data_IF_599997548403
#
_entry.id   IF_599997548403
#
_cell.length_a   1.000
_cell.length_b   1.000
_cell.length_c   1.000
_cell.angle_alpha   90.00
_cell.angle_beta   90.00
_cell.angle_gamma   90.00
#
_symmetry.space_group_name_H-M   'P 1'
#
loop_
_entity.id
_entity.type
_entity.pdbx_description
1 polymer ?
#
# COMPACT_ATOMS: atom_id res chain seq x y z
N UNK A 1 -31.22 -1.18 -5.72
CA UNK A 1 -29.49 -2.13 -5.64
C UNK A 1 -28.90 -1.52 -4.01
N UNK A 2 -28.71 -2.06 -2.78
CA UNK A 2 -27.81 -1.62 -1.68
C UNK A 2 -26.74 -1.49 -2.54
N UNK A 3 -26.48 -0.25 -1.77
CA UNK A 3 -24.98 0.62 -1.84
C UNK A 3 -24.19 -0.30 -0.83
N UNK A 4 -23.24 -0.92 -1.57
CA UNK A 4 -22.02 -1.87 -0.48
C UNK A 4 -21.30 -0.81 0.00
N UNK A 5 -20.42 -0.74 0.91
CA UNK A 5 -19.70 0.06 1.57
C UNK A 5 -18.73 0.21 0.39
N UNK A 6 -17.96 1.26 -0.08
CA UNK A 6 -17.02 1.42 -1.02
C UNK A 6 -15.69 1.10 -0.31
N UNK A 7 -15.67 0.82 0.86
CA UNK A 7 -14.56 0.58 1.77
C UNK A 7 -14.32 -0.64 2.47
N UNK A 8 -13.48 -1.97 2.72
CA UNK A 8 -13.10 -2.73 3.60
C UNK A 8 -12.74 -1.61 4.70
N UNK A 9 -12.95 -2.17 6.00
CA UNK A 9 -12.52 -1.12 7.34
C UNK A 9 -12.26 -2.36 8.02
N UNK A 10 -10.82 -1.94 8.61
CA UNK A 10 -9.98 -2.66 9.62
C UNK A 10 -10.35 -2.32 11.06
N UNK A 11 -10.47 -2.71 11.96
CA UNK A 11 -10.89 -2.19 13.17
C UNK A 11 -9.10 -2.33 13.56
N UNK A 12 -9.00 -1.20 14.41
CA UNK A 12 -6.98 -1.55 15.42
C UNK A 12 -7.88 -1.58 16.39
N UNK A 13 -6.53 -1.89 17.59
CA UNK A 13 -6.57 -3.17 18.26
C UNK A 13 -7.54 -1.57 19.49
N UNK A 14 -8.26 -2.01 20.32
CA UNK A 14 -9.00 -1.41 21.25
C UNK A 14 -7.93 -0.74 22.58
N UNK A 15 -6.42 -1.42 22.53
CA UNK A 15 -5.55 -0.91 23.13
C UNK A 15 -4.91 0.37 22.99
N UNK A 16 -5.08 1.01 22.15
CA UNK A 16 -5.21 2.29 21.74
C UNK A 16 -5.52 3.32 22.89
N UNK A 17 -4.64 4.46 22.85
CA UNK A 17 -5.11 5.71 23.70
C UNK A 17 -6.95 6.44 22.74
N UNK A 18 -7.66 6.62 23.96
CA UNK A 18 -9.47 6.84 23.17
C UNK A 18 -8.64 8.15 21.76
N UNK A 19 -7.90 9.13 22.45
CA UNK A 19 -7.11 10.08 20.80
C UNK A 19 -6.96 9.01 19.90
N UNK A 20 -6.51 7.93 20.04
CA UNK A 20 -5.84 6.96 18.50
C UNK A 20 -6.66 6.87 17.35
N UNK A 21 -6.14 6.58 15.97
CA UNK A 21 -7.00 5.99 15.48
C UNK A 21 -7.89 4.46 15.58
N UNK A 22 -9.09 4.47 15.78
CA UNK A 22 -9.72 3.41 15.80
C UNK A 22 -10.02 2.34 14.89
N UNK A 23 -9.85 2.75 13.53
CA UNK A 23 -10.14 1.93 12.21
C UNK A 23 -9.46 2.98 11.15
N UNK A 24 -8.96 1.73 9.98
CA UNK A 24 -8.61 2.65 8.96
C UNK A 24 -9.49 1.61 7.86
N UNK A 25 -9.85 2.89 6.79
CA UNK A 25 -10.70 2.44 4.95
C UNK A 25 -9.42 1.79 4.44
N UNK A 26 -10.06 1.18 3.44
CA UNK A 26 -9.48 0.77 2.52
C UNK A 26 -10.26 0.80 1.06
N UNK A 27 -10.16 2.20 0.12
CA UNK A 27 -11.20 2.29 -0.65
C UNK A 27 -11.27 1.29 -1.95
N UNK A 28 -12.49 1.23 -2.34
CA UNK A 28 -13.06 0.09 -3.17
C UNK A 28 -13.17 1.02 -4.66
N UNK A 29 -11.99 1.31 -5.54
CA UNK A 29 -11.93 1.97 -6.67
C UNK A 29 -13.03 1.64 -7.41
N UNK A 30 -12.93 0.21 -7.70
CA UNK A 30 -13.68 -0.44 -8.69
C UNK A 30 -15.09 -0.54 -8.07
N UNK A 31 -15.76 -0.55 -7.30
CA UNK A 31 -16.94 -1.15 -6.10
C UNK A 31 -17.68 -2.38 -6.53
N UNK A 32 -16.76 -3.33 -6.38
CA UNK A 32 -17.17 -4.30 -6.60
C UNK A 32 -17.01 -5.68 -4.90
N UNK A 33 -16.17 -4.89 -4.01
CA UNK A 33 -15.98 -5.02 -2.73
C UNK A 33 -14.97 -5.62 -2.33
N UNK A 34 -14.37 -6.11 -3.61
CA UNK A 34 -12.64 -7.11 -3.59
C UNK A 34 -11.48 -6.62 -3.39
N UNK A 35 -10.57 -6.81 -2.30
CA UNK A 35 -9.36 -6.47 -2.52
C UNK A 35 -8.53 -7.16 -3.21
N UNK A 36 -8.05 -6.86 -4.20
CA UNK A 36 -6.98 -7.50 -5.72
C UNK A 36 -6.44 -7.26 -4.97
N UNK A 37 -5.39 -8.37 -5.48
CA UNK A 37 -3.15 -8.39 -5.02
C UNK A 37 -2.42 -8.66 -6.14
N UNK A 38 -2.24 -8.06 -7.29
CA UNK A 38 -1.39 -8.62 -8.01
C UNK A 38 0.32 -8.86 -8.08
N UNK A 39 0.59 -9.77 -8.43
CA UNK A 39 2.14 -10.20 -8.56
C UNK A 39 2.27 -10.70 -9.78
N UNK A 40 3.99 -10.43 -10.47
CA UNK A 40 4.11 -11.07 -11.60
C UNK A 40 4.58 -12.23 -11.68
N UNK A 41 4.16 -12.70 -12.74
CA UNK A 41 4.60 -14.42 -12.68
C UNK A 41 5.67 -14.56 -13.87
N UNK A 42 6.42 -13.57 -14.16
CA UNK A 42 7.32 -13.43 -14.70
C UNK A 42 8.75 -13.47 -14.17
N UNK A 43 9.35 -14.77 -14.14
CA UNK A 43 10.62 -15.03 -13.62
C UNK A 43 11.65 -13.54 -13.32
N UNK A 44 12.15 -13.35 -12.04
CA UNK A 44 13.42 -12.08 -12.16
C UNK A 44 14.77 -13.12 -12.63
N UNK A 45 14.98 -12.37 -13.25
CA UNK A 45 16.54 -12.51 -13.71
C UNK A 45 18.10 -12.55 -12.53
N UNK A 46 17.60 -11.84 -11.42
CA UNK A 46 18.44 -11.51 -10.72
C UNK A 46 17.77 -11.27 -9.43
N UNK A 47 18.62 -11.45 -8.31
CA UNK A 47 17.84 -11.40 -7.01
C UNK A 47 18.00 -9.80 -6.14
N UNK A 48 17.36 -9.11 -5.78
CA UNK A 48 17.60 -7.70 -5.32
C UNK A 48 16.71 -7.92 -3.73
N UNK A 49 17.47 -6.94 -3.11
CA UNK A 49 16.56 -6.76 -1.68
C UNK A 49 15.20 -6.30 -1.82
N UNK A 50 14.46 -6.64 -1.14
CA UNK A 50 12.68 -6.21 -1.30
C UNK A 50 13.12 -4.46 -1.03
N UNK A 51 11.96 -3.87 -2.11
CA UNK A 51 12.53 -2.43 -2.06
C UNK A 51 11.53 -2.01 -0.78
N UNK A 52 10.87 -2.14 0.30
CA UNK A 52 10.08 -1.70 0.99
C UNK A 52 11.62 -1.59 2.30
N UNK A 53 12.60 -2.65 2.14
CA UNK A 53 13.74 -2.38 3.16
C UNK A 53 14.14 -1.42 2.74
N UNK A 54 14.76 -0.59 1.61
CA UNK A 54 14.94 0.44 0.87
C UNK A 54 14.54 1.83 1.93
N UNK A 55 15.01 2.74 2.69
CA UNK A 55 14.43 3.93 2.93
C UNK A 55 13.61 5.16 2.60
N UNK A 56 14.40 5.13 1.44
CA UNK A 56 13.38 5.92 0.53
C UNK A 56 11.67 5.70 0.08
N UNK A 57 12.13 4.73 -0.47
CA UNK A 57 11.27 3.86 -1.24
C UNK A 57 9.90 3.72 -0.31
N UNK A 58 10.30 3.33 0.67
CA UNK A 58 9.18 3.32 1.97
C UNK A 58 8.53 4.20 2.25
N UNK A 59 8.98 5.68 2.37
CA UNK A 59 8.61 6.67 2.68
C UNK A 59 7.55 7.16 1.66
N UNK A 60 8.21 7.17 0.54
CA UNK A 60 7.50 7.52 -0.66
C UNK A 60 5.88 6.25 -0.83
N UNK A 61 6.12 5.35 -0.38
CA UNK A 61 4.65 4.37 -0.17
C UNK A 61 3.71 4.97 0.38
N UNK A 62 4.01 5.35 2.02
CA UNK A 62 3.68 6.10 2.83
C UNK A 62 2.98 7.23 2.48
N UNK A 63 3.98 8.04 1.47
CA UNK A 63 3.37 9.28 1.46
C UNK A 63 2.41 9.46 0.15
N UNK A 64 2.02 8.13 -0.51
CA UNK A 64 1.45 7.46 -1.18
C UNK A 64 -0.47 7.99 -0.88
N UNK A 65 -0.17 7.29 0.00
CA UNK A 65 -1.11 6.79 1.46
C UNK A 65 -2.15 8.08 2.07
N UNK A 66 -0.96 9.45 1.53
CA UNK A 66 -1.53 11.07 2.02
C UNK A 66 -1.52 11.55 0.91
N UNK A 67 -2.29 11.04 -0.14
CA UNK A 67 -2.41 11.97 -1.34
C UNK A 67 -1.27 12.26 -2.28
N UNK A 68 0.08 11.96 -1.93
CA UNK A 68 0.99 11.93 -2.65
C UNK A 68 1.34 11.26 -4.02
N UNK A 69 1.09 11.55 -5.05
CA UNK A 69 1.04 10.71 -6.41
C UNK A 69 1.98 10.59 -6.88
N UNK A 70 3.62 11.27 -6.73
CA UNK A 70 4.42 10.74 -7.08
C UNK A 70 5.31 9.10 -7.29
N UNK A 71 5.94 8.62 -8.42
CA UNK A 71 6.54 7.14 -8.11
C UNK A 71 7.05 7.12 -7.32
N UNK A 72 7.19 6.07 -6.27
CA UNK A 72 8.04 5.83 -5.39
C UNK A 72 9.54 5.57 -5.93
N UNK A 73 10.35 5.81 -5.65
CA UNK A 73 12.03 5.83 -5.98
C UNK A 73 12.88 5.34 -5.28
N UNK A 74 13.32 4.07 -5.37
CA UNK A 74 14.93 3.89 -4.57
C UNK A 74 15.75 4.63 -4.52
N UNK A 75 16.94 4.77 -2.81
CA UNK A 75 18.48 5.21 -3.16
C UNK A 75 18.98 4.80 -3.93
N UNK A 76 18.80 4.08 -4.82
CA UNK A 76 20.02 3.62 -5.72
C UNK A 76 19.70 3.58 -6.97
N UNK A 77 20.38 3.24 -7.96
CA UNK A 77 19.92 3.03 -9.55
C UNK A 77 19.56 1.77 -9.67
N UNK A 78 18.24 1.58 -10.67
CA UNK A 78 17.63 0.16 -10.02
C UNK A 78 17.38 -0.35 -11.89
N UNK A 79 18.79 -0.02 -12.27
CA UNK A 79 18.88 -0.39 -14.01
C UNK A 79 19.70 -1.87 -14.43
N UNK A 80 19.90 -1.91 -15.14
CA UNK A 80 20.71 -3.10 -16.32
C UNK A 80 21.76 -2.09 -15.61
N UNK A 81 23.10 -2.98 -15.53
CA UNK A 81 24.60 -2.88 -15.83
C UNK A 81 24.65 -2.71 -17.37
#
# INVERSE_FOLDING_TARGET
MPHRDQYISIKLRDDLPEDGIHKIGIGDLDGDGELRVYTTVIPAADRRVCLMQDPLYRIDVALKFMGDDQIPMASYYLGSD
#
